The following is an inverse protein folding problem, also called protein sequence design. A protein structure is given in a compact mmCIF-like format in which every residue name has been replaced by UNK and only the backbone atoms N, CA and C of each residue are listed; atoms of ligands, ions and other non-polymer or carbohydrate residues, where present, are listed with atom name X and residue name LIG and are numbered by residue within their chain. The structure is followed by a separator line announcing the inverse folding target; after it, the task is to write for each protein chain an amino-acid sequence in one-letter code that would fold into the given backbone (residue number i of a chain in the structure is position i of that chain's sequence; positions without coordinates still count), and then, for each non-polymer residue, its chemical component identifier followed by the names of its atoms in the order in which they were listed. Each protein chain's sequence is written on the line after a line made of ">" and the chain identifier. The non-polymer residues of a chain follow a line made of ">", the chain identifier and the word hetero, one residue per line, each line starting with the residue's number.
data_IF_080069036009
#
_entry.id   IF_080069036009
#
_cell.length_a   1.000
_cell.length_b   1.000
_cell.length_c   1.000
_cell.angle_alpha   90.00
_cell.angle_beta   90.00
_cell.angle_gamma   90.00
#
_symmetry.space_group_name_H-M   'P 1'
#
loop_
_entity.id
_entity.type
_entity.pdbx_description
1 polymer ?
#
# COMPACT_ATOMS: atom_id res chain seq x y z
N UNK A 1 -42.39 14.52 -26.96
CA UNK A 1 -42.46 14.09 -26.00
C UNK A 1 -41.53 12.78 -25.30
N UNK A 2 -40.23 13.10 -24.27
CA UNK A 2 -39.29 12.12 -23.63
C UNK A 2 -38.18 13.06 -23.57
N UNK A 3 -39.00 13.48 -22.32
CA UNK A 3 -37.43 14.05 -20.95
C UNK A 3 -36.80 12.70 -20.93
N UNK A 4 -35.83 12.80 -21.38
CA UNK A 4 -34.76 11.44 -20.33
C UNK A 4 -34.06 12.48 -19.27
N UNK A 5 -34.55 11.80 -18.02
CA UNK A 5 -34.19 12.60 -16.60
C UNK A 5 -32.90 12.04 -16.61
N UNK A 6 -31.54 12.92 -16.97
CA UNK A 6 -30.04 13.03 -16.32
C UNK A 6 -30.23 13.18 -15.12
N UNK A 7 -30.05 11.98 -14.27
CA UNK A 7 -30.06 11.70 -12.44
C UNK A 7 -28.63 12.72 -12.82
N UNK A 8 -28.61 13.82 -12.01
CA UNK A 8 -27.41 15.39 -11.76
C UNK A 8 -27.17 14.51 -10.53
N UNK A 9 -25.87 13.62 -10.72
CA UNK A 9 -25.13 12.77 -9.30
C UNK A 9 -24.54 14.46 -9.04
N UNK A 10 -24.74 14.82 -7.94
CA UNK A 10 -24.23 16.22 -7.37
C UNK A 10 -22.88 16.11 -6.58
N UNK A 11 -22.16 14.57 -6.04
CA UNK A 11 -21.04 14.51 -5.34
C UNK A 11 -19.84 14.99 -5.85
N UNK A 12 -19.10 15.35 -5.28
CA UNK A 12 -17.96 16.60 -5.97
C UNK A 12 -17.10 15.37 -6.94
N UNK A 13 -16.85 14.27 -6.56
CA UNK A 13 -16.23 13.23 -7.51
C UNK A 13 -16.64 13.36 -8.84
N UNK A 14 -18.01 13.26 -8.77
CA UNK A 14 -18.02 13.56 -10.69
C UNK A 14 -17.76 14.72 -11.01
N UNK A 15 -17.56 15.53 -10.83
CA UNK A 15 -17.76 16.97 -11.48
C UNK A 15 -16.12 17.35 -11.68
N UNK A 16 -15.15 16.57 -11.06
CA UNK A 16 -13.49 16.79 -11.62
C UNK A 16 -13.19 15.68 -12.60
N UNK A 17 -11.86 15.66 -13.74
CA UNK A 17 -11.53 14.71 -14.77
C UNK A 17 -10.60 14.46 -14.15
N UNK A 18 -11.07 12.92 -13.94
CA UNK A 18 -9.82 12.01 -12.98
C UNK A 18 -9.06 11.56 -14.40
N UNK A 19 -9.12 11.82 -15.67
CA UNK A 19 -8.45 11.02 -16.60
C UNK A 19 -6.98 12.80 -16.66
N UNK A 20 -7.53 13.71 -16.47
CA UNK A 20 -6.50 14.94 -16.43
C UNK A 20 -6.00 14.60 -15.38
N UNK A 21 -6.49 14.54 -14.07
CA UNK A 21 -5.34 14.71 -12.64
C UNK A 21 -4.48 13.40 -13.11
N UNK A 22 -5.02 12.02 -13.80
CA UNK A 22 -4.03 11.08 -14.05
C UNK A 22 -3.00 11.65 -14.98
N UNK A 23 -3.25 12.61 -15.48
CA UNK A 23 -1.89 13.03 -16.76
C UNK A 23 -1.05 13.76 -16.21
N UNK A 24 -1.15 14.33 -14.58
CA UNK A 24 -0.38 14.69 -13.81
C UNK A 24 0.66 14.16 -13.43
N UNK A 25 0.30 12.87 -12.92
CA UNK A 25 0.89 11.93 -12.57
C UNK A 25 2.54 11.62 -12.63
N UNK A 26 3.30 11.71 -12.24
CA UNK A 26 4.56 11.70 -12.55
C UNK A 26 5.74 13.05 -13.03
N UNK A 27 4.84 14.13 -13.42
CA UNK A 27 4.77 15.56 -13.88
C UNK A 27 5.49 16.54 -12.94
N UNK A 28 6.23 17.41 -12.98
CA UNK A 28 6.25 18.48 -12.03
C UNK A 28 4.97 19.53 -12.39
N UNK A 29 4.96 19.54 -11.38
CA UNK A 29 3.60 20.44 -11.10
C UNK A 29 4.02 21.65 -9.76
N UNK A 30 2.41 22.86 -10.28
CA UNK A 30 2.86 23.83 -9.27
C UNK A 30 1.44 23.45 -8.65
N UNK A 31 1.20 23.99 -7.25
CA UNK A 31 -0.05 23.69 -6.35
C UNK A 31 -0.31 25.13 -5.77
N UNK A 32 -1.48 25.58 -6.00
CA UNK A 32 -1.53 26.72 -5.01
C UNK A 32 -3.12 26.44 -4.41
N UNK A 33 -2.60 27.02 -2.80
CA UNK A 33 -3.33 26.66 -1.99
C UNK A 33 -4.27 28.03 -1.69
N UNK A 34 -5.26 27.87 -1.07
CA UNK A 34 -6.47 29.17 -0.29
C UNK A 34 -5.29 29.90 0.40
N UNK A 35 -4.95 29.90 1.15
CA UNK A 35 -4.01 30.70 1.96
C UNK A 35 -2.85 31.50 0.55
N UNK A 36 -2.99 31.22 -0.59
CA UNK A 36 -2.33 31.89 -1.26
C UNK A 36 -0.52 30.58 -1.08
N UNK A 37 -0.56 30.01 -0.74
CA UNK A 37 1.12 29.49 -0.94
C UNK A 37 1.16 28.30 -1.90
N UNK A 38 2.34 28.40 -2.44
CA UNK A 38 3.00 27.71 -3.51
C UNK A 38 3.47 26.93 -3.37
N UNK A 39 3.28 25.21 -3.81
CA UNK A 39 3.97 23.99 -3.71
C UNK A 39 4.37 23.63 -5.19
N UNK A 40 5.51 23.42 -5.46
CA UNK A 40 6.48 22.85 -6.58
C UNK A 40 6.87 21.33 -6.06
N UNK A 41 6.37 20.57 -6.97
CA UNK A 41 7.01 19.12 -6.60
C UNK A 41 6.33 18.40 -7.93
N UNK A 42 6.89 16.90 -7.80
CA UNK A 42 6.31 15.47 -8.94
C UNK A 42 5.23 15.32 -8.58
N UNK A 43 4.61 15.53 -9.14
CA UNK A 43 3.03 14.67 -8.50
C UNK A 43 3.11 13.00 -8.40
N UNK A 44 2.85 12.94 -6.84
CA UNK A 44 2.59 10.90 -7.20
C UNK A 44 1.75 10.44 -7.42
N UNK A 45 0.63 11.30 -6.81
CA UNK A 45 -0.55 10.54 -6.67
C UNK A 45 -2.19 11.50 -6.24
N UNK A 46 -3.19 11.22 -6.62
CA UNK A 46 -4.49 11.81 -6.03
C UNK A 46 -5.31 10.72 -5.81
N UNK A 47 -5.90 11.48 -4.60
CA UNK A 47 -7.38 10.85 -3.79
C UNK A 47 -8.07 11.11 -4.50
N UNK A 48 -9.01 10.45 -5.43
CA UNK A 48 -9.92 10.57 -6.06
C UNK A 48 -11.11 11.14 -5.43
N UNK A 49 -11.61 10.39 -3.93
CA UNK A 49 -11.98 10.84 -3.12
C UNK A 49 -12.23 11.71 -2.26
N UNK A 50 -10.70 12.45 -1.46
CA UNK A 50 -10.78 13.69 -0.84
C UNK A 50 -10.12 14.73 -1.74
N UNK A 51 -9.57 14.48 -3.26
CA UNK A 51 -9.00 15.65 -3.81
C UNK A 51 -7.41 15.87 -3.31
N UNK A 52 -6.94 15.09 -2.26
CA UNK A 52 -5.78 15.09 -1.62
C UNK A 52 -4.87 14.69 -2.47
N UNK A 53 -3.46 15.41 -2.27
CA UNK A 53 -2.36 15.42 -3.22
C UNK A 53 -1.27 15.11 -2.51
N UNK A 54 -0.56 14.12 -3.43
CA UNK A 54 0.39 13.20 -3.08
C UNK A 54 2.06 13.63 -3.56
N UNK A 55 2.54 14.93 -3.01
CA UNK A 55 3.56 15.73 -3.63
C UNK A 55 4.86 15.28 -3.30
N UNK A 56 5.71 15.23 -4.65
CA UNK A 56 7.34 14.95 -4.03
C UNK A 56 8.25 16.38 -4.48
N UNK A 57 8.72 16.85 -3.58
CA UNK A 57 9.90 17.62 -3.42
C UNK A 57 11.19 16.85 -3.34
N UNK A 58 12.37 17.33 -4.32
CA UNK A 58 13.76 17.09 -3.68
C UNK A 58 14.47 18.14 -3.74
N UNK A 59 15.15 18.00 -2.39
CA UNK A 59 15.90 19.11 -2.01
C UNK A 59 17.26 18.55 -1.31
N UNK A 60 18.46 19.19 -1.83
CA UNK A 60 20.07 18.57 -1.76
C UNK A 60 19.96 16.94 -1.57
N UNK A 61 19.60 16.56 -2.68
CA UNK A 61 19.19 14.79 -3.17
C UNK A 61 18.02 13.92 -2.51
N UNK A 62 17.88 14.48 -1.11
CA UNK A 62 16.99 14.03 -0.60
C UNK A 62 15.19 14.31 -1.13
N UNK A 63 14.64 13.19 -0.79
CA UNK A 63 13.30 13.49 -1.33
C UNK A 63 12.40 13.64 -0.13
N UNK A 64 11.39 14.80 -0.07
CA UNK A 64 10.27 15.14 0.51
C UNK A 64 8.88 14.51 0.33
N UNK A 65 8.08 13.85 0.68
CA UNK A 65 6.61 13.47 0.78
C UNK A 65 5.60 14.87 1.16
N UNK A 66 4.84 15.22 0.86
CA UNK A 66 4.28 16.60 1.08
C UNK A 66 2.70 15.88 0.80
N UNK A 67 1.62 15.41 1.72
CA UNK A 67 0.09 15.58 1.50
C UNK A 67 -0.25 16.80 1.52
N UNK A 68 -1.02 17.43 0.55
CA UNK A 68 -1.94 18.64 0.88
C UNK A 68 -3.24 18.25 0.43
N UNK A 69 -3.95 18.68 1.64
CA UNK A 69 -5.40 18.35 1.71
C UNK A 69 -6.37 18.98 0.55
N UNK A 70 -7.20 18.63 0.12
CA UNK A 70 -7.55 18.86 -1.41
C UNK A 70 -9.07 19.87 -1.29
N UNK A 71 -9.41 19.98 -0.42
CA UNK A 71 -10.15 21.00 0.17
C UNK A 71 -9.74 22.72 0.25
N UNK A 72 -8.30 22.43 0.55
CA UNK A 72 -7.23 23.55 0.92
C UNK A 72 -6.49 23.67 -1.00
N UNK A 73 -6.50 23.02 -2.07
CA UNK A 73 -6.23 23.16 -2.95
C UNK A 73 -7.23 24.21 -4.21
N UNK A 74 -6.33 25.12 -4.76
CA UNK A 74 -7.14 26.16 -5.46
C UNK A 74 -7.04 25.68 -6.78
N UNK A 75 -5.54 25.49 -7.25
CA UNK A 75 -5.30 25.30 -8.67
C UNK A 75 -3.72 24.30 -8.78
N UNK A 76 -4.36 23.70 -9.82
CA UNK A 76 -2.48 22.60 -9.97
C UNK A 76 -2.35 22.48 -11.54
N UNK A 77 -1.31 23.37 -11.58
CA UNK A 77 -0.72 23.60 -13.22
C UNK A 77 0.65 22.82 -13.44
N UNK A 78 0.71 22.22 -14.49
CA UNK A 78 1.88 21.18 -14.78
C UNK A 78 3.05 22.39 -15.30
N UNK A 79 4.02 22.58 -14.83
CA UNK A 79 5.52 22.93 -15.17
C UNK A 79 5.86 22.32 -15.86
N UNK A 80 6.21 20.68 -16.60
CA UNK A 80 7.04 20.62 -17.19
C UNK A 80 6.08 18.78 -17.40
N UNK A 81 5.65 18.61 -18.58
CA UNK A 81 5.70 17.51 -19.57
C UNK A 81 6.57 16.16 -19.53
N UNK A 82 7.69 16.49 -18.87
CA UNK A 82 8.57 15.44 -18.84
C UNK A 82 8.28 14.57 -17.81
N UNK A 83 8.13 13.62 -17.65
CA UNK A 83 7.93 12.60 -16.99
C UNK A 83 9.54 12.31 -16.42
N UNK A 84 9.00 12.49 -15.02
CA UNK A 84 10.32 12.27 -13.75
C UNK A 84 10.04 10.86 -13.15
N UNK A 85 11.44 10.01 -13.16
CA UNK A 85 11.55 8.79 -12.57
C UNK A 85 11.67 9.23 -11.23
N UNK A 86 10.37 8.74 -10.41
CA UNK A 86 10.61 8.79 -9.02
C UNK A 86 11.19 7.36 -8.44
N UNK A 87 11.76 7.51 -7.57
CA UNK A 87 12.65 6.00 -6.50
C UNK A 87 11.02 5.88 -6.24
N UNK A 88 10.94 4.17 -6.01
CA UNK A 88 10.27 3.50 -5.80
C UNK A 88 9.64 3.72 -3.93
N UNK A 89 8.97 4.57 -2.95
CA UNK A 89 9.01 4.92 -2.21
C UNK A 89 8.02 4.25 -1.15
N UNK A 90 7.26 3.15 -1.82
CA UNK A 90 6.32 1.97 -1.53
C UNK A 90 7.08 0.77 -2.05
N UNK A 91 8.16 1.01 -2.17
CA UNK A 91 8.73 -0.51 -2.12
C UNK A 91 8.42 -1.36 -0.83
N UNK A 92 7.33 -2.06 -0.83
CA UNK A 92 7.05 -3.21 -0.23
C UNK A 92 8.47 -4.24 -0.81
N UNK A 93 9.29 -4.36 -0.15
CA UNK A 93 10.63 -4.90 -0.33
C UNK A 93 9.66 -6.79 -0.95
N UNK A 94 9.63 -6.93 -1.95
CA UNK A 94 8.97 -8.22 -2.58
C UNK A 94 10.55 -8.84 -2.93
N UNK A 95 10.90 -9.44 -1.70
CA UNK A 95 12.55 -10.37 -2.35
C UNK A 95 11.12 -11.68 -2.52
N UNK A 96 11.22 -12.02 -3.80
CA UNK A 96 10.89 -13.59 -4.05
C UNK A 96 12.01 -14.27 -3.38
N UNK A 97 11.75 -14.80 -2.19
CA UNK A 97 12.22 -16.02 -1.73
C UNK A 97 12.30 -17.33 -2.49
N UNK A 98 13.75 -17.65 -3.09
CA UNK A 98 13.73 -18.56 -3.57
C UNK A 98 13.44 -20.51 -2.92
N UNK A 99 12.75 -21.55 -4.15
CA UNK A 99 12.55 -22.28 -3.43
C UNK A 99 13.22 -22.68 -2.03
N UNK A 100 14.37 -22.85 -2.08
CA UNK A 100 15.23 -23.26 -1.13
C UNK A 100 14.71 -22.36 0.30
N UNK A 101 14.83 -21.06 -0.05
CA UNK A 101 14.44 -20.04 1.36
C UNK A 101 13.35 -20.42 2.21
N UNK A 102 12.41 -20.45 0.72
CA UNK A 102 10.76 -20.88 1.69
C UNK A 102 10.74 -22.65 2.42
N UNK A 103 11.75 -23.34 1.61
CA UNK A 103 11.79 -24.81 2.26
C UNK A 103 12.46 -24.32 3.47
N UNK A 104 13.59 -23.92 3.50
CA UNK A 104 14.72 -23.84 4.85
C UNK A 104 13.24 -22.99 6.31
N UNK A 105 13.12 -22.21 6.00
CA UNK A 105 12.18 -20.94 6.65
C UNK A 105 11.11 -22.16 7.17
N UNK A 106 10.18 -22.98 6.39
CA UNK A 106 9.42 -24.20 6.46
C UNK A 106 9.98 -24.57 7.50
N UNK A 107 10.56 -25.23 7.35
CA UNK A 107 11.09 -26.78 8.42
C UNK A 107 11.35 -25.51 9.70
N UNK A 108 12.05 -24.09 10.07
CA UNK A 108 12.03 -23.58 10.93
C UNK A 108 10.84 -23.28 11.58
N UNK A 109 9.79 -23.34 11.19
CA UNK A 109 8.52 -22.96 11.79
C UNK A 109 7.93 -24.14 12.14
N UNK A 110 8.04 -24.93 11.07
CA UNK A 110 7.66 -26.59 12.07
C UNK A 110 8.19 -26.40 13.24
N UNK A 111 9.86 -26.75 13.23
CA UNK A 111 10.67 -26.70 14.47
C UNK A 111 10.11 -26.17 15.87
N UNK A 112 9.83 -24.82 15.27
CA UNK A 112 9.29 -23.92 16.37
C UNK A 112 8.25 -24.59 17.07
N UNK A 113 7.11 -24.10 16.04
CA UNK A 113 5.81 -24.95 16.81
C UNK A 113 5.59 -26.36 17.61
N UNK A 114 6.53 -27.13 16.78
CA UNK A 114 6.99 -28.50 18.05
C UNK A 114 7.64 -28.09 18.66
N UNK A 115 8.74 -27.41 19.17
CA UNK A 115 8.45 -27.13 20.36
C UNK A 115 7.87 -26.26 21.49
N UNK A 116 6.73 -25.71 21.02
CA UNK A 116 5.64 -24.83 21.58
C UNK A 116 4.91 -25.82 21.27
N UNK A 117 5.07 -27.22 21.71
CA UNK A 117 3.99 -28.44 21.43
C UNK A 117 2.91 -28.43 20.63
N UNK A 118 2.91 -26.93 19.80
CA UNK A 118 1.29 -27.15 18.42
C UNK A 118 1.78 -28.07 17.40
N UNK A 119 0.78 -29.26 17.37
CA UNK A 119 0.84 -30.01 16.04
C UNK A 119 1.04 -29.23 15.18
N UNK A 120 1.87 -29.56 13.81
CA UNK A 120 1.46 -28.08 12.69
C UNK A 120 1.46 -30.07 11.72
N UNK A 121 0.53 -29.65 10.75
CA UNK A 121 0.15 -30.38 9.35
C UNK A 121 0.87 -30.06 8.49
N UNK A 122 0.91 -30.29 7.25
CA UNK A 122 1.36 -29.61 5.84
C UNK A 122 0.60 -30.48 5.07
N UNK A 123 -0.19 -29.18 4.16
CA UNK A 123 -0.61 -29.69 3.05
C UNK A 123 -0.83 -28.56 1.58
N UNK A 124 -0.15 -28.93 0.84
CA UNK A 124 0.22 -28.44 -0.67
C UNK A 124 0.71 -27.13 -0.37
N UNK A 125 2.24 -27.02 0.35
CA UNK A 125 3.27 -26.02 0.93
C UNK A 125 2.22 -25.08 2.07
N UNK A 126 1.46 -25.37 2.74
CA UNK A 126 0.28 -24.68 3.53
C UNK A 126 0.63 -25.28 4.57
N UNK A 127 0.50 -24.58 6.02
CA UNK A 127 1.18 -24.92 6.88
C UNK A 127 0.18 -25.00 8.07
N UNK A 128 -0.60 -26.07 8.78
CA UNK A 128 -1.98 -25.94 9.48
C UNK A 128 -1.98 -26.29 11.32
N UNK A 129 -2.50 -25.55 11.60
CA UNK A 129 -2.55 -26.82 12.97
C UNK A 129 -4.29 -26.15 13.27
N UNK A 130 -4.51 -27.62 13.26
CA UNK A 130 -5.91 -28.18 14.13
C UNK A 130 -7.05 -27.50 13.37
N UNK A 131 -7.11 -27.00 12.22
CA UNK A 131 -7.92 -26.56 11.24
C UNK A 131 -8.35 -25.25 11.71
N UNK A 132 -7.73 -24.52 12.37
CA UNK A 132 -7.75 -22.98 13.68
C UNK A 132 -7.21 -22.09 12.91
N UNK A 133 -5.42 -22.52 12.23
CA UNK A 133 -4.53 -21.57 11.59
C UNK A 133 -4.36 -22.66 10.36
N UNK A 134 -3.23 -21.32 9.25
CA UNK A 134 -2.76 -21.69 8.08
C UNK A 134 -2.18 -20.47 7.97
N UNK A 135 -1.02 -20.94 7.53
CA UNK A 135 0.39 -20.48 7.13
C UNK A 135 0.94 -20.59 5.95
N UNK A 136 0.42 -19.72 5.27
CA UNK A 136 0.91 -19.97 3.28
C UNK A 136 2.52 -19.03 3.30
N UNK A 137 2.80 -19.93 2.46
CA UNK A 137 4.03 -19.02 1.58
C UNK A 137 3.70 -17.67 1.19
N UNK A 138 4.86 -16.70 1.26
CA UNK A 138 6.26 -16.73 2.25
C UNK A 138 6.44 -17.28 3.72
N UNK A 139 5.12 -17.46 4.44
CA UNK A 139 5.35 -17.68 5.80
C UNK A 139 5.58 -16.33 6.68
N UNK A 140 5.20 -15.44 6.58
CA UNK A 140 5.05 -14.02 6.91
C UNK A 140 4.17 -14.02 8.23
N UNK A 141 4.34 -13.60 8.85
CA UNK A 141 3.11 -12.93 10.21
C UNK A 141 1.53 -12.90 9.30
N UNK A 142 1.74 -12.04 8.31
CA UNK A 142 0.88 -11.34 7.44
C UNK A 142 0.20 -12.25 6.52
N UNK A 143 1.16 -13.58 6.42
CA UNK A 143 0.27 -14.77 5.77
C UNK A 143 -0.18 -15.80 6.91
N UNK A 144 -0.72 -15.49 7.74
CA UNK A 144 -1.14 -15.96 8.85
C UNK A 144 -2.71 -15.95 8.97
N UNK A 145 -3.60 -17.16 8.86
CA UNK A 145 -4.88 -17.15 7.95
C UNK A 145 -5.35 -17.81 9.67
N UNK A 146 -6.45 -16.91 10.41
CA UNK A 146 -6.83 -17.64 11.68
C UNK A 146 -8.58 -17.02 11.77
N UNK A 147 -9.71 -17.62 12.33
CA UNK A 147 -10.26 -17.12 12.57
C UNK A 147 -10.96 -17.01 14.00
N UNK A 148 -9.57 -16.82 15.02
CA UNK A 148 -9.85 -16.74 16.20
C UNK A 148 -8.37 -15.95 16.16
N UNK A 149 -8.48 -14.46 17.21
CA UNK A 149 -7.70 -13.36 16.89
C UNK A 149 -6.78 -13.61 18.65
N UNK A 150 -7.17 -14.51 19.04
CA UNK A 150 -6.25 -15.01 20.37
C UNK A 150 -5.61 -16.13 20.26
N UNK A 151 -6.08 -16.76 19.10
CA UNK A 151 -5.37 -17.66 18.85
C UNK A 151 -4.04 -17.41 17.83
N UNK A 152 -4.33 -16.16 16.92
CA UNK A 152 -3.49 -15.57 15.59
C UNK A 152 -2.10 -14.79 16.72
N UNK A 153 -2.85 -14.49 18.13
CA UNK A 153 -1.48 -12.88 18.53
C UNK A 153 -0.89 -14.23 19.48
N UNK A 154 -1.42 -15.26 19.38
CA UNK A 154 0.12 -16.43 19.98
C UNK A 154 0.65 -16.52 19.14
N UNK A 155 0.38 -16.92 17.82
CA UNK A 155 1.09 -17.33 17.00
C UNK A 155 1.86 -16.36 16.59
N UNK A 156 1.85 -15.03 16.18
CA UNK A 156 2.49 -14.08 16.27
C UNK A 156 3.80 -14.15 16.97
N UNK A 157 3.54 -14.29 18.72
CA UNK A 157 4.41 -14.82 19.23
C UNK A 157 5.31 -15.25 19.53
N UNK A 158 4.93 -16.62 18.94
CA UNK A 158 5.92 -17.58 18.50
C UNK A 158 6.64 -17.53 17.24
N UNK A 159 6.24 -16.92 16.13
CA UNK A 159 6.57 -16.49 14.39
C UNK A 159 7.82 -15.37 14.79
N UNK A 160 7.51 -14.60 15.77
CA UNK A 160 8.29 -13.19 16.28
C UNK A 160 9.58 -13.87 17.19
N UNK A 161 10.08 -15.00 17.28
CA UNK A 161 11.27 -15.45 17.75
C UNK A 161 12.14 -15.81 16.33
N UNK A 162 11.89 -15.95 15.55
CA UNK A 162 12.71 -16.23 14.03
C UNK A 162 13.10 -15.31 13.39
N UNK A 163 12.86 -13.91 13.89
CA UNK A 163 13.13 -12.14 13.01
C UNK A 163 12.55 -12.79 11.81
N UNK A 164 11.65 -12.91 11.86
CA UNK A 164 10.46 -12.89 10.07
C UNK A 164 10.22 -11.72 9.92
N UNK A 165 10.95 -10.92 8.77
CA UNK A 165 10.58 -9.74 8.52
C UNK A 165 9.60 -9.95 7.33
#
# INVERSE_FOLDING_TARGET
>A
MSSVHKKQYSHKIYNNDPLLLKSYINKQIQITTDDSTIHHGILYTVDPVSESVVLIERENEKFHVKVIVGHSINNIQMISNSTLHLPQFFNLAYHPMTDVELSDRRKEIKKLFAQNRFPVTEHNDILEIENMLFIEPPYNLENCICTNPIILNRVYNILSQLNID
#
